data_IF_360661901253
#
_entry.id   IF_360661901253
#
_cell.length_a   1.000
_cell.length_b   1.000
_cell.length_c   1.000
_cell.angle_alpha   90.00
_cell.angle_beta   90.00
_cell.angle_gamma   90.00
#
_symmetry.space_group_name_H-M   'P 1'
#
loop_
_entity.id
_entity.type
_entity.pdbx_description
1 polymer ?
#
# COMPACT_ATOMS: atom_id res chain seq x y z
N UNK A 1 -24.64 -59.53 -16.62
CA UNK A 1 -23.42 -58.87 -17.21
C UNK A 1 -24.51 -57.23 -16.82
N UNK A 2 -23.79 -56.99 -15.38
CA UNK A 2 -24.47 -55.01 -15.18
C UNK A 2 -23.53 -54.66 -15.61
N UNK A 3 -23.64 -53.53 -16.58
CA UNK A 3 -22.78 -52.04 -17.08
C UNK A 3 -23.17 -51.46 -15.87
N UNK A 4 -21.66 -50.61 -15.08
CA UNK A 4 -22.26 -50.18 -14.60
C UNK A 4 -21.75 -49.15 -15.23
N UNK A 5 -22.24 -47.56 -15.51
CA UNK A 5 -22.30 -46.36 -16.05
C UNK A 5 -21.23 -45.58 -15.03
N UNK A 6 -20.06 -45.76 -14.59
CA UNK A 6 -19.52 -44.31 -14.09
C UNK A 6 -20.35 -43.12 -14.69
N UNK A 7 -21.01 -42.05 -13.43
CA UNK A 7 -21.33 -41.00 -14.25
C UNK A 7 -20.06 -40.39 -13.60
N UNK A 8 -19.26 -39.54 -14.44
CA UNK A 8 -18.03 -38.71 -14.65
C UNK A 8 -18.86 -37.52 -13.88
N UNK A 9 -18.66 -37.13 -12.95
CA UNK A 9 -18.69 -35.62 -12.45
C UNK A 9 -17.97 -35.29 -12.72
N UNK A 10 -17.98 -33.95 -13.79
CA UNK A 10 -16.72 -32.97 -14.43
C UNK A 10 -16.89 -32.47 -12.80
N UNK A 11 -15.56 -32.28 -11.83
CA UNK A 11 -15.68 -31.16 -10.82
C UNK A 11 -15.22 -30.06 -12.30
N UNK A 12 -15.63 -28.85 -11.35
CA UNK A 12 -15.56 -27.42 -12.44
C UNK A 12 -13.51 -27.37 -11.84
N UNK A 13 -13.37 -27.49 -13.40
CA UNK A 13 -11.64 -27.16 -12.74
C UNK A 13 -11.67 -25.66 -12.28
N UNK A 14 -10.64 -25.43 -11.16
CA UNK A 14 -10.51 -24.32 -10.47
C UNK A 14 -9.26 -23.49 -11.65
N UNK A 15 -9.62 -22.27 -11.48
CA UNK A 15 -8.58 -20.96 -12.50
C UNK A 15 -8.17 -20.24 -11.77
N UNK A 16 -6.57 -20.10 -12.20
CA UNK A 16 -6.00 -18.98 -11.78
C UNK A 16 -6.26 -17.67 -12.46
N UNK A 17 -6.29 -16.34 -11.66
CA UNK A 17 -6.09 -15.66 -11.87
C UNK A 17 -4.96 -14.69 -11.98
N UNK A 18 -4.60 -13.93 -13.30
CA UNK A 18 -3.20 -14.09 -12.70
C UNK A 18 -3.50 -11.84 -13.80
N UNK A 19 -2.62 -10.82 -13.17
CA UNK A 19 -2.99 -9.48 -13.34
C UNK A 19 -1.41 -8.46 -13.80
N UNK A 20 -1.65 -8.26 -15.33
CA UNK A 20 -0.84 -7.50 -15.86
C UNK A 20 -1.28 -6.32 -14.93
N UNK A 21 -1.13 -5.31 -14.26
CA UNK A 21 -1.43 -4.39 -13.20
C UNK A 21 -1.61 -2.62 -14.69
N UNK A 22 -0.89 -2.74 -15.54
CA UNK A 22 -0.74 -2.08 -15.97
C UNK A 22 -0.55 -2.13 -17.74
N UNK A 23 -1.36 -1.73 -18.71
CA UNK A 23 -1.02 -1.51 -19.79
C UNK A 23 -1.28 -0.28 -20.89
N UNK A 24 -0.84 0.10 -21.52
CA UNK A 24 -1.53 1.00 -22.36
C UNK A 24 -1.35 1.30 -23.74
N UNK A 25 -1.99 1.69 -24.88
CA UNK A 25 -1.44 2.12 -25.91
C UNK A 25 -2.27 3.67 -26.53
N UNK A 26 -1.08 4.48 -27.39
CA UNK A 26 -1.60 5.77 -28.17
C UNK A 26 -0.80 6.48 -27.18
N UNK A 27 -0.72 7.66 -27.85
CA UNK A 27 -0.28 9.14 -27.16
C UNK A 27 -0.35 9.40 -25.69
N UNK A 28 0.95 10.56 -25.48
CA UNK A 28 0.95 10.65 -23.66
C UNK A 28 1.47 11.84 -23.53
N UNK A 29 1.91 12.25 -22.31
CA UNK A 29 2.79 13.16 -22.04
C UNK A 29 4.47 13.65 -22.85
N UNK A 30 4.73 14.96 -22.99
CA UNK A 30 5.63 15.17 -23.83
C UNK A 30 5.95 14.60 -25.16
N UNK A 31 4.70 14.29 -26.14
CA UNK A 31 4.77 13.47 -27.06
C UNK A 31 5.32 12.04 -27.08
N UNK A 32 5.23 11.23 -26.27
CA UNK A 32 5.52 9.75 -25.90
C UNK A 32 4.52 9.20 -26.64
N UNK A 33 4.60 8.13 -27.30
CA UNK A 33 3.97 7.27 -27.73
C UNK A 33 3.77 5.88 -27.27
N UNK A 34 2.67 5.51 -26.73
CA UNK A 34 2.85 3.95 -25.58
C UNK A 34 2.29 3.13 -26.47
N UNK A 35 2.56 1.46 -25.65
CA UNK A 35 2.83 1.00 -26.65
C UNK A 35 3.12 -0.40 -25.40
N UNK A 36 1.94 -1.63 -25.38
CA UNK A 36 2.13 -2.59 -24.61
C UNK A 36 2.10 -4.03 -25.31
N UNK A 37 3.44 -4.77 -24.44
CA UNK A 37 3.29 -6.41 -25.35
C UNK A 37 2.81 -7.62 -24.38
N UNK A 38 2.40 -8.52 -24.69
CA UNK A 38 2.34 -9.45 -23.54
C UNK A 38 2.77 -10.79 -24.41
N UNK A 39 3.62 -11.32 -23.47
CA UNK A 39 4.31 -12.62 -23.96
C UNK A 39 4.22 -13.60 -23.23
N UNK A 40 3.89 -14.94 -23.62
CA UNK A 40 3.01 -15.93 -22.89
C UNK A 40 4.20 -17.34 -23.49
N UNK A 41 4.99 -18.28 -23.01
CA UNK A 41 5.40 -19.39 -23.00
C UNK A 41 4.77 -20.47 -22.06
N UNK A 42 4.28 -21.38 -22.89
CA UNK A 42 3.81 -22.68 -21.84
C UNK A 42 5.02 -23.61 -22.06
N UNK A 43 5.50 -24.14 -20.67
CA UNK A 43 6.39 -25.08 -20.76
C UNK A 43 6.33 -26.40 -20.62
N UNK A 44 4.33 -26.28 -20.79
CA UNK A 44 3.57 -27.53 -20.74
C UNK A 44 3.98 -28.90 -22.25
N UNK A 45 3.51 -29.93 -21.92
CA UNK A 45 3.22 -31.13 -22.80
C UNK A 45 2.25 -30.97 -23.62
N UNK A 46 1.10 -29.99 -23.39
CA UNK A 46 -0.22 -29.98 -24.11
C UNK A 46 0.08 -28.33 -24.31
N UNK A 47 -0.87 -27.98 -25.65
CA UNK A 47 -0.99 -26.82 -25.65
C UNK A 47 -2.32 -26.30 -24.50
N UNK A 48 -2.80 -24.96 -24.22
CA UNK A 48 -3.13 -24.71 -23.51
C UNK A 48 -3.68 -23.22 -24.22
N UNK A 49 -4.91 -22.57 -23.87
CA UNK A 49 -5.77 -21.31 -24.02
C UNK A 49 -5.84 -20.73 -23.20
N UNK A 50 -5.50 -19.37 -22.68
CA UNK A 50 -5.37 -18.49 -21.90
C UNK A 50 -6.71 -17.40 -22.53
N UNK A 51 -7.85 -17.00 -21.40
CA UNK A 51 -8.51 -16.05 -21.48
C UNK A 51 -7.93 -14.91 -21.42
N UNK A 52 -7.88 -13.58 -22.04
CA UNK A 52 -6.85 -12.56 -21.93
C UNK A 52 -8.71 -11.23 -21.78
N UNK A 53 -8.61 -10.70 -20.48
CA UNK A 53 -9.57 -9.29 -20.51
C UNK A 53 -8.78 -8.05 -19.90
N UNK A 54 -9.40 -7.07 -20.54
CA UNK A 54 -9.27 -5.78 -20.41
C UNK A 54 -10.02 -5.16 -19.28
N UNK A 55 -8.86 -3.94 -18.40
CA UNK A 55 -9.73 -3.68 -17.25
C UNK A 55 -9.43 -1.98 -17.60
N UNK A 56 -10.35 -1.27 -17.09
CA UNK A 56 -9.93 0.08 -17.09
C UNK A 56 -10.83 0.81 -16.16
N UNK A 57 -10.89 2.02 -16.09
CA UNK A 57 -11.73 2.60 -14.70
C UNK A 57 -12.49 2.31 -14.47
N UNK A 58 -13.63 1.86 -15.67
CA UNK A 58 -14.70 1.57 -15.46
C UNK A 58 -15.42 0.17 -15.88
N UNK A 59 -14.11 -1.05 -15.37
CA UNK A 59 -14.24 -2.04 -14.67
C UNK A 59 -13.94 -2.65 -16.21
N UNK A 60 -14.38 -4.31 -16.17
CA UNK A 60 -13.85 -4.86 -17.17
C UNK A 60 -14.57 -5.10 -18.47
N UNK A 61 -13.60 -5.39 -20.01
CA UNK A 61 -14.39 -4.66 -21.20
C UNK A 61 -14.37 -5.39 -22.05
N UNK A 62 -13.62 -5.82 -23.11
CA UNK A 62 -13.12 -7.02 -24.04
C UNK A 62 -11.92 -7.76 -23.49
N UNK A 63 -12.73 -8.87 -24.26
CA UNK A 63 -11.86 -10.44 -23.88
C UNK A 63 -11.43 -11.01 -25.42
N UNK A 64 -10.63 -11.74 -25.31
CA UNK A 64 -9.72 -12.30 -26.03
C UNK A 64 -9.05 -13.62 -25.69
N UNK A 65 -9.11 -15.10 -26.73
CA UNK A 65 -8.53 -15.85 -26.18
C UNK A 65 -7.02 -15.84 -26.99
N UNK A 66 -6.04 -16.66 -26.24
CA UNK A 66 -5.15 -16.94 -26.87
C UNK A 66 -4.63 -18.29 -26.32
N UNK A 67 -4.34 -19.23 -27.94
CA UNK A 67 -4.04 -20.00 -27.73
C UNK A 67 -2.45 -20.60 -27.74
N UNK A 68 -1.72 -20.96 -26.71
CA UNK A 68 -0.43 -21.64 -26.67
C UNK A 68 0.01 -22.86 -26.60
N UNK A 69 0.56 -22.97 -27.89
CA UNK A 69 0.91 -24.41 -28.17
C UNK A 69 1.90 -25.37 -27.12
N UNK A 70 1.87 -26.47 -26.94
CA UNK A 70 3.07 -27.22 -26.24
C UNK A 70 4.36 -26.65 -26.55
N UNK A 71 4.99 -26.22 -25.29
CA UNK A 71 6.21 -25.71 -25.48
C UNK A 71 7.02 -24.54 -26.31
N UNK A 72 5.71 -23.66 -26.72
CA UNK A 72 5.82 -22.70 -27.16
C UNK A 72 5.80 -21.30 -26.92
N UNK A 73 6.14 -19.98 -27.19
CA UNK A 73 6.49 -18.97 -27.08
C UNK A 73 5.14 -18.45 -28.11
N UNK A 74 4.48 -17.18 -27.74
CA UNK A 74 3.58 -16.07 -28.65
C UNK A 74 3.71 -15.34 -27.86
N UNK A 75 4.04 -13.89 -28.89
CA UNK A 75 4.08 -12.52 -28.33
C UNK A 75 2.74 -11.71 -29.24
N UNK A 76 2.21 -11.00 -28.31
CA UNK A 76 1.07 -10.68 -28.54
C UNK A 76 1.58 -8.66 -28.63
N UNK A 77 1.76 -8.62 -29.99
CA UNK A 77 2.03 -7.05 -30.08
C UNK A 77 1.31 -5.90 -30.20
N UNK A 78 1.36 -5.12 -29.16
CA UNK A 78 0.33 -3.59 -29.09
C UNK A 78 -1.32 -4.29 -28.65
N UNK A 79 -0.92 -5.28 -27.17
CA UNK A 79 -2.15 -6.11 -27.02
C UNK A 79 -3.18 -5.33 -26.81
N UNK A 80 -3.36 -3.85 -26.41
CA UNK A 80 -4.42 -3.34 -26.03
C UNK A 80 -4.96 -2.74 -27.50
N UNK A 81 -4.31 -2.65 -28.21
CA UNK A 81 -4.74 -2.22 -29.55
C UNK A 81 -5.42 -3.20 -30.42
N UNK A 82 -4.50 -4.23 -30.07
CA UNK A 82 -4.86 -5.41 -31.36
C UNK A 82 -5.36 -6.85 -31.04
N UNK A 83 -5.97 -6.61 -29.84
CA UNK A 83 -6.79 -8.28 -28.95
C UNK A 83 -7.90 -7.07 -28.49
N UNK A 84 -8.18 -5.43 -27.94
CA UNK A 84 -9.01 -5.04 -27.36
C UNK A 84 -9.59 -3.79 -27.91
N UNK A 85 -8.69 -3.55 -29.14
CA UNK A 85 -9.44 -2.68 -30.10
C UNK A 85 -9.58 -1.32 -29.87
N UNK A 86 -8.37 -0.96 -29.04
CA UNK A 86 -8.62 0.22 -28.49
C UNK A 86 -7.58 1.23 -28.87
N UNK A 87 -7.88 2.57 -29.37
CA UNK A 87 -6.79 3.07 -29.99
C UNK A 87 -6.27 4.06 -29.19
N UNK A 88 -6.69 4.47 -28.36
CA UNK A 88 -5.67 5.08 -26.72
C UNK A 88 -6.48 4.68 -25.52
N UNK A 89 -5.47 3.96 -24.51
CA UNK A 89 -6.31 3.88 -23.67
C UNK A 89 -4.74 3.09 -22.36
N UNK A 90 -5.30 3.52 -20.85
CA UNK A 90 -4.76 2.65 -19.99
C UNK A 90 -5.01 1.62 -19.48
N UNK A 91 -4.93 0.26 -18.49
CA UNK A 91 -6.06 -0.71 -17.87
C UNK A 91 -4.42 -1.54 -17.22
N UNK A 92 -5.57 -2.50 -17.23
CA UNK A 92 -5.03 -3.77 -17.01
C UNK A 92 -5.27 -4.74 -17.84
N UNK A 93 -4.67 -6.27 -17.84
CA UNK A 93 -4.40 -7.38 -18.47
C UNK A 93 -5.11 -8.56 -17.36
N UNK A 94 -6.42 -8.63 -17.39
CA UNK A 94 -5.96 -10.06 -16.57
C UNK A 94 -6.03 -11.50 -17.72
N UNK A 95 -5.49 -12.32 -17.11
CA UNK A 95 -5.03 -13.37 -18.06
C UNK A 95 -5.77 -14.85 -16.67
N UNK A 96 -6.78 -15.46 -17.49
CA UNK A 96 -7.35 -16.68 -16.69
C UNK A 96 -7.10 -18.06 -17.41
N UNK A 97 -6.38 -18.56 -16.60
CA UNK A 97 -6.23 -19.96 -17.44
C UNK A 97 -6.85 -21.22 -15.86
N UNK A 98 -6.40 -22.71 -16.24
CA UNK A 98 -6.73 -23.13 -15.51
C UNK A 98 -5.83 -23.30 -14.50
N UNK A 99 -5.86 -23.97 -13.26
CA UNK A 99 -4.75 -23.91 -12.27
C UNK A 99 -3.19 -24.80 -12.76
N UNK A 100 -3.99 -25.89 -13.00
CA UNK A 100 -2.89 -27.13 -13.64
C UNK A 100 -1.80 -26.12 -15.24
N UNK A 101 -2.49 -25.43 -15.76
CA UNK A 101 -1.70 -24.41 -16.85
C UNK A 101 -0.52 -23.24 -16.18
N UNK A 102 -1.30 -22.64 -15.21
CA UNK A 102 -1.41 -21.48 -14.60
C UNK A 102 0.75 -21.68 -13.87
N UNK A 103 0.85 -23.07 -13.53
CA UNK A 103 1.96 -23.15 -12.87
C UNK A 103 3.00 -23.86 -14.33
N UNK A 104 2.70 -23.82 -15.56
CA UNK A 104 3.09 -23.76 -16.50
C UNK A 104 3.04 -22.77 -17.75
N UNK A 105 2.72 -21.67 -17.40
CA UNK A 105 2.93 -20.49 -18.45
C UNK A 105 3.81 -19.75 -17.46
N UNK A 106 4.56 -19.44 -18.66
CA UNK A 106 5.83 -17.78 -18.04
C UNK A 106 4.67 -16.62 -19.22
N UNK A 107 4.67 -15.69 -17.85
CA UNK A 107 3.82 -14.67 -17.96
C UNK A 107 4.44 -13.08 -17.99
N UNK A 108 5.42 -12.25 -18.89
CA UNK A 108 5.88 -11.89 -18.97
C UNK A 108 4.82 -9.97 -19.76
N UNK A 109 5.44 -9.21 -19.35
CA UNK A 109 5.05 -7.95 -20.19
C UNK A 109 5.83 -6.94 -20.32
N UNK A 110 5.80 -6.06 -21.56
CA UNK A 110 5.91 -5.15 -21.60
C UNK A 110 5.52 -3.69 -22.13
N UNK A 111 5.61 -2.37 -21.45
CA UNK A 111 4.84 -1.42 -21.40
C UNK A 111 6.27 -0.38 -22.43
N UNK A 112 6.45 0.07 -23.18
CA UNK A 112 7.23 1.00 -23.77
C UNK A 112 6.80 2.45 -24.58
N UNK A 113 7.50 3.45 -24.60
CA UNK A 113 7.30 4.59 -25.56
C UNK A 113 8.11 4.32 -26.84
N UNK A 114 7.52 4.62 -27.79
CA UNK A 114 8.23 4.54 -29.12
C UNK A 114 8.56 6.48 -29.70
N UNK A 115 9.25 6.24 -29.98
CA UNK A 115 9.94 7.85 -29.90
C UNK A 115 10.88 7.89 -31.32
N UNK A 116 11.10 8.75 -32.28
CA UNK A 116 12.12 9.02 -33.15
C UNK A 116 13.68 8.47 -33.06
N UNK A 117 13.95 8.72 -31.37
CA UNK A 117 15.33 8.16 -31.02
C UNK A 117 15.36 6.57 -30.86
N UNK A 118 14.02 6.05 -30.91
CA UNK A 118 13.77 4.50 -30.62
C UNK A 118 12.68 4.00 -29.56
N UNK A 119 12.87 2.83 -29.08
CA UNK A 119 12.13 2.77 -28.08
C UNK A 119 12.63 2.43 -26.61
N UNK A 120 11.75 2.57 -25.41
CA UNK A 120 11.86 2.94 -24.45
C UNK A 120 11.58 2.45 -23.87
N UNK A 121 11.21 0.93 -22.52
CA UNK A 121 10.25 0.35 -22.27
C UNK A 121 10.79 -0.14 -20.65
N UNK A 122 9.68 -0.64 -20.05
CA UNK A 122 9.99 -0.74 -18.27
C UNK A 122 8.73 -2.56 -18.77
N UNK A 123 9.59 -3.25 -18.23
CA UNK A 123 8.96 -4.51 -17.84
C UNK A 123 7.92 -4.74 -16.77
N UNK A 124 6.63 -5.07 -17.11
CA UNK A 124 5.83 -4.98 -16.11
C UNK A 124 4.88 -6.49 -15.64
N UNK A 125 5.66 -6.86 -14.11
CA UNK A 125 5.54 -7.93 -14.09
C UNK A 125 3.85 -9.03 -13.93
N UNK A 126 3.43 -9.76 -14.12
CA UNK A 126 2.20 -10.60 -14.18
C UNK A 126 2.02 -10.97 -12.71
N UNK A 127 1.13 -10.59 -11.79
CA UNK A 127 0.92 -11.00 -10.42
C UNK A 127 -0.56 -12.11 -10.35
N UNK A 128 -0.04 -12.91 -9.63
CA UNK A 128 -0.96 -13.77 -9.38
C UNK A 128 -2.55 -13.37 -8.21
N UNK A 129 -3.38 -13.46 -8.67
CA UNK A 129 -4.18 -12.43 -7.16
C UNK A 129 -4.42 -12.95 -5.83
N UNK A 130 -3.57 -14.09 -5.74
CA UNK A 130 -3.27 -14.69 -4.18
C UNK A 130 -1.99 -13.92 -3.62
N UNK A 131 -0.97 -13.38 -3.76
CA UNK A 131 0.22 -12.61 -3.92
C UNK A 131 -0.21 -10.85 -3.85
N UNK A 132 -1.84 -10.67 -4.29
CA UNK A 132 -1.64 -9.22 -4.22
C UNK A 132 -2.09 -8.47 -2.64
N UNK A 133 -1.96 -7.47 -2.44
CA UNK A 133 -1.70 -6.79 -1.03
C UNK A 133 -3.75 -7.25 -0.63
N UNK A 134 -3.59 -7.44 0.92
CA UNK A 134 -5.02 -6.96 0.77
C UNK A 134 -4.64 -6.44 2.49
N UNK A 135 -6.00 -6.65 2.80
CA UNK A 135 -6.15 -5.73 4.08
C UNK A 135 -5.73 -5.80 5.25
N UNK A 136 -5.20 -4.69 5.93
CA UNK A 136 -3.80 -4.24 6.92
C UNK A 136 -2.25 -4.40 6.23
N UNK A 137 -1.61 -4.60 4.69
CA UNK A 137 -1.13 -3.94 4.78
C UNK A 137 -0.83 -2.99 3.62
N UNK A 138 0.51 -2.12 3.95
CA UNK A 138 0.86 -1.32 2.91
C UNK A 138 1.37 -1.41 2.25
N UNK A 139 1.38 -0.98 0.84
CA UNK A 139 1.73 -1.07 -0.44
C UNK A 139 2.80 -0.10 -0.97
N UNK A 140 4.37 0.13 -0.46
CA UNK A 140 4.85 1.34 -0.45
C UNK A 140 5.67 1.51 -2.18
N UNK A 141 5.44 2.70 -2.99
CA UNK A 141 5.93 2.88 -4.37
C UNK A 141 6.77 3.78 -4.06
N UNK A 142 8.33 4.05 -4.38
CA UNK A 142 9.08 4.68 -4.20
C UNK A 142 9.22 5.94 -5.57
N UNK A 143 8.90 6.64 -5.14
CA UNK A 143 9.33 8.02 -6.14
C UNK A 143 10.31 8.39 -6.45
N UNK A 144 10.47 8.77 -7.92
CA UNK A 144 11.79 9.28 -8.59
C UNK A 144 13.40 9.91 -7.38
N UNK A 145 14.42 9.80 -7.35
CA UNK A 145 15.04 10.18 -6.96
C UNK A 145 15.59 11.71 -7.06
N UNK A 146 15.11 11.80 -8.06
CA UNK A 146 15.04 13.60 -8.71
C UNK A 146 13.37 13.66 -8.98
N UNK A 147 12.77 14.69 -8.39
CA UNK A 147 11.51 15.03 -8.59
C UNK A 147 11.71 16.04 -10.23
N UNK A 148 12.65 16.66 -10.52
CA UNK A 148 12.98 17.45 -11.92
C UNK A 148 13.16 16.74 -12.69
N UNK A 149 13.85 16.20 -13.04
CA UNK A 149 14.15 15.01 -13.71
C UNK A 149 13.15 13.76 -14.28
N UNK A 150 12.61 13.41 -13.65
CA UNK A 150 11.68 12.17 -13.77
C UNK A 150 9.89 12.89 -13.10
N UNK A 151 9.00 12.54 -14.23
CA UNK A 151 7.28 12.36 -13.66
C UNK A 151 7.11 10.76 -13.07
N UNK A 152 6.64 10.80 -12.01
CA UNK A 152 5.78 9.54 -11.32
C UNK A 152 4.56 9.57 -11.39
N UNK A 153 4.55 8.64 -12.18
CA UNK A 153 2.79 7.81 -12.08
C UNK A 153 2.41 6.60 -11.11
N UNK A 154 1.45 6.52 -10.95
CA UNK A 154 1.18 5.51 -9.83
C UNK A 154 -0.07 5.15 -10.24
N UNK A 155 -0.56 3.76 -9.95
CA UNK A 155 -2.13 3.51 -10.15
C UNK A 155 -2.68 1.72 -9.35
N UNK A 156 -3.19 1.43 -9.93
CA UNK A 156 -3.71 0.19 -8.81
C UNK A 156 -4.53 -0.41 -10.00
N UNK A 157 -4.61 -1.55 -9.70
CA UNK A 157 -5.80 -3.01 -9.78
C UNK A 157 -6.47 -3.48 -9.01
N UNK A 158 -7.86 -2.89 -8.72
CA UNK A 158 -8.35 -3.45 -7.90
C UNK A 158 -9.03 -4.82 -7.86
N UNK A 159 -8.17 -6.08 -7.07
CA UNK A 159 -8.67 -7.37 -7.32
C UNK A 159 -10.03 -7.77 -6.81
N UNK A 160 -10.16 -7.14 -5.59
CA UNK A 160 -11.60 -7.16 -5.31
C UNK A 160 -12.15 -5.66 -4.74
N UNK A 161 -13.27 -5.53 -4.40
CA UNK A 161 -13.85 -4.71 -4.01
C UNK A 161 -12.69 -3.70 -2.85
N UNK A 162 -12.66 -2.61 -2.80
CA UNK A 162 -11.07 -2.39 -1.87
C UNK A 162 -11.20 -0.65 -1.47
N UNK A 163 -10.94 -0.94 -0.86
CA UNK A 163 -10.79 0.63 0.08
C UNK A 163 -9.27 0.83 0.34
N UNK A 164 -8.80 1.94 0.58
CA UNK A 164 -7.42 2.47 -0.03
C UNK A 164 -7.07 4.07 0.28
N UNK A 165 -6.60 4.27 1.81
CA UNK A 165 -6.18 5.55 1.52
C UNK A 165 -4.82 5.66 1.28
N UNK A 166 -4.14 6.97 0.57
CA UNK A 166 -2.86 7.24 0.07
C UNK A 166 -2.44 8.68 0.74
N UNK A 167 -1.24 7.67 1.46
CA UNK A 167 -0.30 8.55 2.28
C UNK A 167 0.78 8.61 1.56
N UNK A 168 1.14 10.26 1.27
CA UNK A 168 2.93 10.83 0.72
C UNK A 168 3.83 10.65 1.87
N UNK A 169 4.41 10.00 1.81
CA UNK A 169 5.68 9.85 2.83
C UNK A 169 7.04 10.56 2.73
N UNK A 170 7.33 11.99 2.83
CA UNK A 170 8.47 12.87 2.48
C UNK A 170 9.98 12.04 2.60
N UNK A 171 10.47 12.87 2.45
CA UNK A 171 12.15 11.90 2.41
C UNK A 171 12.95 12.15 3.96
N UNK A 172 12.40 13.24 4.66
CA UNK A 172 12.42 12.86 6.21
C UNK A 172 11.64 12.53 7.26
N UNK A 173 10.70 11.85 6.37
CA UNK A 173 9.67 11.08 7.77
C UNK A 173 8.26 11.62 7.39
N UNK A 174 7.93 12.68 7.22
CA UNK A 174 6.94 13.55 7.35
C UNK A 174 5.93 12.84 6.68
N UNK A 175 5.07 12.17 7.11
CA UNK A 175 3.25 11.96 6.48
C UNK A 175 2.85 13.12 6.18
N UNK A 176 2.09 12.85 4.77
CA UNK A 176 1.05 13.55 4.56
C UNK A 176 -0.47 12.50 4.29
N UNK A 177 -1.29 12.89 4.82
CA UNK A 177 -2.66 11.85 4.38
C UNK A 177 -3.59 13.08 3.93
N UNK A 178 -3.43 13.74 2.33
CA UNK A 178 -4.54 14.52 1.61
C UNK A 178 -5.82 13.91 2.00
N UNK A 179 -5.88 12.72 1.72
CA UNK A 179 -7.22 12.37 1.09
C UNK A 179 -7.83 11.36 2.32
N UNK A 180 -9.29 11.25 2.10
CA UNK A 180 -9.54 10.04 2.60
C UNK A 180 -9.49 8.98 2.30
N UNK A 181 -9.82 7.98 2.86
CA UNK A 181 -10.21 6.50 1.92
C UNK A 181 -10.98 6.48 0.92
N UNK A 182 -10.23 6.46 -0.23
CA UNK A 182 -10.52 6.19 -1.68
C UNK A 182 -11.36 4.61 -1.94
N UNK A 183 -12.78 4.62 -2.43
CA UNK A 183 -13.48 2.99 -2.79
C UNK A 183 -12.81 3.18 -4.45
N UNK A 184 -12.71 1.53 -4.46
CA UNK A 184 -12.44 1.29 -5.77
C UNK A 184 -13.29 -0.44 -5.94
N UNK A 185 -14.31 -0.23 -7.04
CA UNK A 185 -14.82 -1.22 -7.44
C UNK A 185 -14.20 -2.49 -8.20
N UNK A 186 -14.61 -3.80 -7.96
CA UNK A 186 -13.49 -5.20 -8.49
C UNK A 186 -12.96 -5.22 -9.88
N UNK A 187 -12.38 -5.08 -10.32
CA UNK A 187 -12.22 -5.26 -11.86
C UNK A 187 -11.47 -3.96 -12.40
N UNK A 188 -11.36 -2.64 -11.73
CA UNK A 188 -10.95 -2.05 -11.95
C UNK A 188 -9.70 -1.47 -12.01
N UNK A 189 -9.09 -1.04 -13.04
CA UNK A 189 -7.51 -0.14 -13.02
C UNK A 189 -7.92 1.53 -13.13
N UNK A 190 -7.02 1.83 -12.30
CA UNK A 190 -7.00 3.53 -12.23
C UNK A 190 -5.38 3.79 -12.63
N UNK A 191 -5.26 4.65 -13.69
CA UNK A 191 -3.36 5.18 -13.38
C UNK A 191 -3.99 6.61 -13.03
N UNK A 192 -2.95 6.76 -11.81
CA UNK A 192 -2.70 8.51 -11.75
C UNK A 192 -1.65 8.83 -12.24
N UNK A 193 -1.57 10.01 -13.86
CA UNK A 193 -0.19 10.69 -13.64
C UNK A 193 0.08 11.73 -13.10
N UNK A 194 1.53 11.51 -12.58
CA UNK A 194 1.84 12.78 -12.34
C UNK A 194 0.88 12.63 -10.69
N UNK A 195 0.99 11.80 -9.93
CA UNK A 195 -0.31 11.36 -9.01
C UNK A 195 0.12 12.41 -7.73
N UNK A 196 1.22 12.51 -7.30
CA UNK A 196 1.36 13.42 -6.02
C UNK A 196 0.94 14.93 -6.21
N UNK A 197 1.14 15.54 -7.38
CA UNK A 197 0.20 16.63 -7.91
C UNK A 197 -1.29 16.27 -8.04
N UNK A 198 -1.66 15.59 -8.90
CA UNK A 198 -2.77 15.15 -9.45
C UNK A 198 -3.93 14.86 -8.59
N UNK A 199 -3.84 13.91 -8.04
CA UNK A 199 -4.36 12.61 -6.66
C UNK A 199 -4.18 13.56 -5.30
N UNK A 200 -3.03 13.74 -4.85
CA UNK A 200 -2.76 13.78 -3.67
C UNK A 200 -2.62 15.96 -3.28
N UNK A 201 -2.38 16.63 -4.59
CA UNK A 201 -2.75 17.99 -4.01
C UNK A 201 -1.26 18.31 -3.64
N UNK A 202 -0.34 17.22 -4.06
CA UNK A 202 0.93 17.86 -3.65
C UNK A 202 2.19 18.42 -4.27
N UNK A 203 3.10 19.24 -4.61
CA UNK A 203 4.51 18.98 -4.96
C UNK A 203 5.35 18.24 -4.43
N UNK A 204 6.07 17.43 -5.23
CA UNK A 204 6.64 16.34 -5.96
C UNK A 204 7.95 17.12 -5.20
N UNK A 205 8.60 15.68 -4.80
CA UNK A 205 10.14 16.09 -4.02
C UNK A 205 10.73 15.41 -4.04
N UNK A 206 11.84 15.32 -4.27
CA UNK A 206 12.94 14.15 -4.19
C UNK A 206 13.31 13.04 -3.27
N UNK A 207 12.80 11.79 -3.49
CA UNK A 207 13.04 10.81 -2.63
C UNK A 207 11.36 10.37 -1.81
N UNK A 208 10.19 11.42 -2.15
CA UNK A 208 8.90 10.87 -1.41
C UNK A 208 8.59 8.73 -1.78
N UNK A 209 7.64 8.77 -0.96
CA UNK A 209 7.22 7.25 -1.52
C UNK A 209 5.50 7.99 -0.65
N UNK A 210 5.09 6.89 -1.87
CA UNK A 210 3.41 7.03 -2.02
C UNK A 210 3.17 5.44 -0.87
N UNK A 211 2.08 5.62 -0.08
CA UNK A 211 2.26 4.31 0.35
C UNK A 211 0.12 4.02 -0.07
N UNK A 212 0.00 2.91 -0.45
CA UNK A 212 -1.20 2.86 -0.82
C UNK A 212 -1.46 1.87 0.78
N UNK A 213 -2.33 2.08 1.76
CA UNK A 213 -2.81 1.36 2.79
C UNK A 213 -4.21 0.61 2.17
N UNK A 214 -4.14 -0.40 2.52
CA UNK A 214 -5.52 -0.99 1.75
C UNK A 214 -5.97 -1.41 3.49
N UNK A 215 -7.32 -1.04 2.97
CA UNK A 215 -7.81 -0.81 4.15
C UNK A 215 -9.28 -1.95 4.48
N UNK A 216 -9.80 -2.10 2.81
CA UNK A 216 -10.53 -3.57 2.48
C UNK A 216 -9.97 -4.25 1.61
N UNK A 217 -10.68 -5.55 1.31
CA UNK A 217 -10.58 -5.90 0.27
C UNK A 217 -8.47 -6.24 -0.46
N UNK A 218 -8.60 -6.30 -1.74
CA UNK A 218 -7.22 -6.91 -2.63
C UNK A 218 -7.04 -5.77 -3.50
N UNK A 219 -5.71 -5.58 -3.58
CA UNK A 219 -5.27 -4.38 -4.50
C UNK A 219 -3.55 -4.82 -5.06
N UNK A 220 -3.58 -5.18 -6.25
CA UNK A 220 -2.02 -4.67 -7.05
C UNK A 220 -1.60 -3.31 -7.36
N UNK A 221 -0.84 -2.79 -6.31
CA UNK A 221 -0.68 -1.06 -6.77
C UNK A 221 1.15 -0.94 -7.01
N UNK A 222 0.59 -0.62 -7.92
CA UNK A 222 2.39 -0.05 -8.74
C UNK A 222 2.92 1.24 -9.22
N UNK A 223 3.67 1.69 -9.46
CA UNK A 223 4.34 3.14 -9.91
C UNK A 223 5.01 2.61 -11.45
N UNK A 224 5.33 4.10 -12.11
CA UNK A 224 6.43 4.01 -12.84
C UNK A 224 7.04 5.94 -12.88
N UNK A 225 8.18 5.53 -12.95
CA UNK A 225 8.91 7.09 -13.44
C UNK A 225 9.29 7.36 -14.51
N UNK A 226 8.83 7.88 -15.25
CA UNK A 226 9.20 8.02 -16.54
C UNK A 226 10.35 9.76 -16.79
N UNK A 227 11.34 9.58 -17.07
CA UNK A 227 12.18 10.35 -17.09
C UNK A 227 11.85 11.41 -18.30
N UNK A 228 11.95 13.14 -18.08
CA UNK A 228 11.09 14.23 -18.56
C UNK A 228 12.02 13.94 -19.92
N UNK A 229 12.71 14.45 -20.52
CA UNK A 229 14.17 14.48 -21.40
C UNK A 229 14.40 13.49 -22.48
N UNK A 230 13.79 11.90 -21.74
CA UNK A 230 13.92 11.13 -22.73
C UNK A 230 12.35 10.34 -23.02
N UNK A 231 11.26 10.27 -22.02
CA UNK A 231 10.42 9.45 -21.81
C UNK A 231 10.71 7.93 -22.03
N UNK A 232 11.91 7.87 -20.90
CA UNK A 232 12.53 6.24 -20.62
C UNK A 232 11.55 5.75 -19.15
N UNK A 233 11.12 5.28 -19.43
CA UNK A 233 9.87 4.19 -18.29
C UNK A 233 10.85 3.81 -17.32
N UNK A 234 10.74 3.29 -15.84
CA UNK A 234 11.23 2.68 -14.99
C UNK A 234 9.99 2.26 -14.08
N UNK A 235 9.42 0.49 -14.52
CA UNK A 235 8.31 0.09 -13.15
C UNK A 235 9.13 -0.04 -11.76
N UNK A 236 8.16 1.27 -11.22
CA UNK A 236 8.00 0.90 -9.32
C UNK A 236 7.52 0.05 -8.83
N UNK A 237 7.99 -1.43 -8.68
CA UNK A 237 7.15 -1.90 -8.22
C UNK A 237 6.35 -1.93 -6.53
N UNK A 238 4.94 -1.82 -6.51
CA UNK A 238 4.47 -2.40 -4.91
C UNK A 238 4.99 -3.46 -4.16
N UNK A 239 5.75 -2.67 -2.85
CA UNK A 239 6.42 -3.22 -2.49
C UNK A 239 5.48 -3.39 -0.81
N UNK A 240 5.42 -4.30 -0.41
CA UNK A 240 4.49 -5.37 0.68
C UNK A 240 5.32 -4.75 1.95
N UNK A 241 4.97 -3.81 2.21
CA UNK A 241 5.23 -4.04 4.13
C UNK A 241 3.91 -4.13 5.27
N UNK A 242 4.43 -4.52 5.83
CA UNK A 242 3.10 -4.59 6.87
C UNK A 242 2.69 -3.16 7.21
N UNK A 243 1.49 -2.14 7.33
CA UNK A 243 1.63 -1.39 8.41
C UNK A 243 2.01 -1.24 9.92
N UNK A 244 2.70 -0.44 10.33
CA UNK A 244 3.09 -0.13 11.61
C UNK A 244 1.96 0.09 12.42
N UNK A 245 1.08 -0.35 12.91
CA UNK A 245 -0.56 -0.52 13.31
C UNK A 245 0.23 0.18 15.20
N UNK A 246 0.35 1.32 14.99
CA UNK A 246 0.90 1.96 16.24
C UNK A 246 -0.64 2.32 16.89
N UNK A 247 -0.93 2.35 18.05
CA UNK A 247 -1.82 3.10 18.94
C UNK A 247 -1.10 5.24 18.03
N UNK A 248 -2.06 5.81 18.50
CA UNK A 248 -1.78 7.18 17.94
C UNK A 248 -1.44 7.96 19.78
N UNK A 249 -0.72 7.48 19.86
CA UNK A 249 -0.40 8.71 21.21
C UNK A 249 0.29 9.92 20.48
N UNK A 250 -0.58 10.79 21.03
CA UNK A 250 -0.17 12.55 20.96
C UNK A 250 0.55 12.90 21.68
N UNK A 251 0.31 12.34 22.74
CA UNK A 251 1.10 13.36 23.66
C UNK A 251 0.81 13.45 25.27
N UNK A 252 0.98 14.10 26.56
CA UNK A 252 0.34 14.23 27.76
C UNK A 252 -0.17 15.50 27.29
N UNK A 253 -0.88 15.92 28.27
CA UNK A 253 -1.98 17.03 28.86
C UNK A 253 -1.76 16.96 30.71
N UNK A 254 -1.02 18.24 30.89
CA UNK A 254 -0.08 18.53 32.31
C UNK A 254 -1.24 18.78 32.95
N UNK A 255 -1.80 19.23 32.33
CA UNK A 255 -3.04 20.31 33.57
C UNK A 255 -4.53 20.26 32.99
N UNK A 256 -4.72 18.66 32.19
CA UNK A 256 -6.26 18.37 31.95
C UNK A 256 -7.04 19.29 30.89
N UNK A 257 -6.35 20.38 30.53
CA UNK A 257 -7.50 21.23 30.27
C UNK A 257 -7.87 21.26 28.56
N UNK A 258 -7.49 19.99 28.15
CA UNK A 258 -7.59 19.51 27.15
C UNK A 258 -7.28 20.01 25.41
N UNK A 259 -5.96 19.98 26.10
CA UNK A 259 -4.75 20.93 25.09
C UNK A 259 -3.81 20.03 25.55
N UNK A 260 -2.78 19.34 24.52
CA UNK A 260 -1.25 18.18 24.47
C UNK A 260 -0.67 19.46 25.24
N UNK A 261 0.34 19.60 26.10
CA UNK A 261 1.27 20.26 26.49
C UNK A 261 2.51 19.97 25.82
N UNK A 262 3.23 18.37 25.79
CA UNK A 262 3.88 17.60 25.46
C UNK A 262 4.07 16.67 24.38
N UNK A 263 4.48 16.73 22.96
CA UNK A 263 3.86 16.03 22.01
C UNK A 263 4.53 15.04 22.09
N UNK A 264 4.78 13.78 21.34
CA UNK A 264 5.14 12.77 20.73
C UNK A 264 4.54 13.10 19.17
N UNK A 265 5.37 14.26 18.40
CA UNK A 265 5.14 14.59 17.14
C UNK A 265 5.54 13.63 16.39
N UNK A 266 6.55 12.78 16.25
CA UNK A 266 7.06 11.65 15.77
C UNK A 266 6.22 10.72 15.50
N UNK A 267 5.26 10.42 16.95
CA UNK A 267 3.95 9.62 16.98
C UNK A 267 5.24 7.42 17.19
N UNK A 268 6.33 8.28 17.63
CA UNK A 268 7.20 6.79 17.46
C UNK A 268 7.12 6.23 19.03
N UNK A 269 5.93 6.72 20.16
CA UNK A 269 5.56 6.10 21.15
C UNK A 269 6.47 6.47 22.11
N UNK A 270 7.29 7.58 22.32
CA UNK A 270 8.04 8.19 23.46
C UNK A 270 7.92 9.96 23.29
N UNK A 271 7.48 10.19 24.60
CA UNK A 271 7.22 11.88 24.23
C UNK A 271 9.34 12.89 23.95
N UNK A 272 8.28 13.34 23.05
CA UNK A 272 9.96 14.35 22.80
C UNK A 272 10.63 14.74 23.38
N UNK A 273 10.61 15.55 24.88
CA UNK A 273 10.79 15.65 26.04
C UNK A 273 10.20 15.54 27.00
N UNK A 274 11.56 14.77 28.35
CA UNK A 274 10.45 14.42 29.66
C UNK A 274 10.29 15.76 30.30
N UNK A 275 8.33 15.17 30.34
CA UNK A 275 7.85 15.89 31.67
C UNK A 275 8.49 16.30 33.11
N UNK A 276 7.74 17.48 34.11
CA UNK A 276 8.63 17.74 35.33
C UNK A 276 7.37 16.94 36.25
N UNK A 277 8.25 15.84 36.71
CA UNK A 277 7.19 15.16 38.04
C UNK A 277 7.74 15.78 39.32
N UNK A 278 6.72 16.15 39.99
CA UNK A 278 6.93 17.03 41.67
C UNK A 278 7.40 15.88 42.93
N UNK A 279 8.13 15.36 43.19
CA UNK A 279 8.62 14.88 44.55
C UNK A 279 8.18 14.88 46.03
N UNK A 280 7.75 16.17 45.50
CA UNK A 280 7.14 16.75 47.24
C UNK A 280 6.57 15.81 48.08
N UNK A 281 6.51 16.13 49.54
CA UNK A 281 5.53 15.15 50.06
C UNK A 281 4.17 15.82 50.23
N UNK A 282 2.75 15.22 49.67
CA UNK A 282 1.66 15.82 49.89
C UNK A 282 0.76 16.15 48.64
N UNK A 283 1.11 16.17 47.22
CA UNK A 283 0.52 16.10 46.32
C UNK A 283 0.79 15.74 45.05
N UNK A 284 -0.09 14.55 45.02
CA UNK A 284 0.14 13.62 43.34
C UNK A 284 -0.09 14.48 41.86
N UNK A 285 1.02 13.64 41.38
CA UNK A 285 1.01 14.86 39.91
C UNK A 285 -0.44 13.87 39.28
N UNK A 286 -1.30 14.79 38.74
CA UNK A 286 -1.89 13.96 37.76
C UNK A 286 -1.50 14.94 36.32
N UNK A 287 -1.98 13.97 35.02
CA UNK A 287 -1.73 14.11 33.95
C UNK A 287 -3.09 12.98 33.17
N UNK A 288 -2.72 13.57 31.92
CA UNK A 288 -3.83 12.69 30.92
C UNK A 288 -2.78 12.61 29.95
N UNK A 289 -2.81 10.63 29.65
CA UNK A 289 -1.60 10.02 28.45
C UNK A 289 -3.00 10.42 27.45
N UNK A 290 -2.84 11.46 26.37
CA UNK A 290 -3.62 11.31 25.00
C UNK A 290 -3.71 10.31 23.81
N UNK A 291 -4.04 9.26 23.93
CA UNK A 291 -3.82 8.40 22.75
C UNK A 291 -5.25 7.62 22.62
N UNK A 292 -5.14 7.68 21.24
CA UNK A 292 -6.27 6.95 20.55
C UNK A 292 -6.18 5.99 19.51
N UNK A 293 -6.93 5.20 19.02
CA UNK A 293 -6.90 4.33 17.36
C UNK A 293 -6.72 5.80 16.31
N UNK A 294 -6.43 4.99 15.27
CA UNK A 294 -6.55 5.24 14.25
C UNK A 294 -7.55 6.29 13.53
N UNK A 295 -8.47 5.73 13.78
CA UNK A 295 -9.81 6.26 13.74
C UNK A 295 -10.57 7.41 15.01
N UNK A 296 -9.90 7.50 16.28
CA UNK A 296 -10.35 8.02 17.70
C UNK A 296 -10.77 7.13 18.48
N UNK A 297 -10.52 5.72 18.12
CA UNK A 297 -11.35 4.79 18.95
C UNK A 297 -10.03 5.10 20.58
N UNK A 298 -11.14 4.97 21.88
CA UNK A 298 -10.48 5.06 22.89
C UNK A 298 -10.04 3.87 23.19
N UNK A 299 -8.31 4.16 23.65
CA UNK A 299 -7.24 3.16 24.05
C UNK A 299 -7.42 2.74 25.42
N UNK A 300 -6.95 1.33 25.89
CA UNK A 300 -7.17 1.06 26.87
C UNK A 300 -5.67 0.67 27.70
N UNK A 301 -5.32 1.60 28.46
CA UNK A 301 -3.39 2.19 29.21
C UNK A 301 -4.07 0.84 30.36
N UNK A 302 -2.69 0.49 30.33
CA UNK A 302 -1.92 -0.71 31.58
C UNK A 302 -0.64 -0.15 31.77
N UNK A 303 -0.46 0.28 33.18
CA UNK A 303 0.98 0.88 33.65
C UNK A 303 1.72 -0.71 33.84
N UNK A 304 2.83 -0.82 32.72
CA UNK A 304 3.98 -1.70 32.91
C UNK A 304 5.21 -1.48 33.50
N UNK A 305 5.79 -0.54 33.95
CA UNK A 305 6.55 0.35 34.06
C UNK A 305 6.76 1.39 34.99
N UNK A 306 6.59 1.81 36.35
CA UNK A 306 5.95 2.93 36.75
C UNK A 306 6.23 2.89 37.98
N UNK A 307 7.09 2.93 39.17
CA UNK A 307 6.86 3.01 40.45
C UNK A 307 6.14 4.20 41.11
N UNK A 308 5.26 4.04 41.75
CA UNK A 308 4.09 4.90 42.54
C UNK A 308 3.28 5.61 41.47
N UNK A 309 3.23 5.40 40.17
CA UNK A 309 2.22 5.40 39.49
C UNK A 309 1.03 4.81 39.14
N UNK A 310 -0.10 5.73 39.38
CA UNK A 310 -1.73 4.81 39.31
C UNK A 310 -2.38 5.22 38.10
N UNK A 311 -3.14 4.38 37.90
CA UNK A 311 -4.10 5.14 36.54
C UNK A 311 -5.47 5.07 37.32
N UNK A 312 -5.70 6.10 37.14
CA UNK A 312 -7.32 6.56 38.05
C UNK A 312 -8.41 6.64 37.39
N UNK A 313 -8.22 6.79 35.90
CA UNK A 313 -9.20 6.48 35.10
C UNK A 313 -8.97 6.13 33.62
N UNK A 314 -9.70 5.71 32.43
CA UNK A 314 -9.21 5.15 31.36
C UNK A 314 -8.12 6.15 31.22
N UNK A 315 -7.32 7.07 31.04
CA UNK A 315 -6.35 7.77 30.60
C UNK A 315 -5.51 8.81 31.45
N UNK A 316 -6.16 9.27 32.45
CA UNK A 316 -5.32 9.72 33.28
C UNK A 316 -4.48 9.04 34.69
N UNK A 317 -3.38 9.67 34.56
CA UNK A 317 -2.78 8.99 35.41
C UNK A 317 -2.28 10.01 36.86
N UNK A 318 -1.92 9.19 38.25
CA UNK A 318 -1.50 9.77 39.39
C UNK A 318 0.12 9.23 39.31
N UNK A 319 0.85 10.08 39.31
CA UNK A 319 2.43 9.49 39.77
C UNK A 319 2.82 10.43 40.60
N UNK A 320 3.12 9.86 42.15
CA UNK A 320 3.49 9.69 43.28
C UNK A 320 4.93 9.71 43.47
N UNK A 321 6.22 9.75 42.87
CA UNK A 321 7.53 9.23 43.26
C UNK A 321 7.82 9.69 44.61
N UNK A 322 8.91 8.76 45.13
CA UNK A 322 9.46 9.28 46.61
C UNK A 322 9.96 10.49 45.92
N UNK A 323 10.10 11.05 47.54
CA UNK A 323 11.50 12.71 47.86
C UNK A 323 12.48 11.99 47.71
N UNK A 324 12.92 11.08 47.65
CA UNK A 324 14.52 10.42 47.12
C UNK A 324 14.96 10.38 46.04
N UNK A 325 14.21 10.33 45.27
CA UNK A 325 14.74 10.42 43.38
C UNK A 325 14.62 11.66 43.03
N UNK A 326 14.25 12.78 43.89
CA UNK A 326 14.76 13.98 43.50
C UNK A 326 15.99 14.40 42.75
N UNK A 327 15.64 14.83 41.94
CA UNK A 327 17.35 15.51 40.65
C UNK A 327 17.46 14.11 39.89
N UNK A 328 16.91 12.77 40.79
CA UNK A 328 16.92 12.32 38.72
C UNK A 328 16.09 12.83 37.48
N UNK A 329 16.48 11.84 36.47
CA UNK A 329 15.56 11.44 35.95
C UNK A 329 15.01 9.86 35.46
N UNK A 330 13.98 10.01 35.32
CA UNK A 330 12.77 8.36 35.47
C UNK A 330 12.00 8.08 33.80
N UNK A 331 11.56 7.11 33.78
CA UNK A 331 10.15 7.20 32.44
C UNK A 331 9.39 5.86 33.48
N UNK A 332 7.77 6.50 32.87
CA UNK A 332 6.74 5.64 32.59
C UNK A 332 6.92 5.20 31.95
N UNK A 333 6.43 3.67 31.75
CA UNK A 333 6.02 2.61 30.50
C UNK A 333 4.40 2.17 30.35
N UNK A 334 4.09 2.90 29.64
CA UNK A 334 2.41 2.35 29.74
C UNK A 334 2.30 1.39 28.43
N UNK A 335 1.49 -0.16 28.36
CA UNK A 335 0.56 -0.34 27.57
C UNK A 335 -0.37 0.16 26.87
N UNK A 336 -0.17 0.50 25.68
CA UNK A 336 -1.77 1.23 25.28
C UNK A 336 -2.78 0.25 24.03
N UNK A 337 -3.64 0.11 24.43
CA UNK A 337 -4.32 -1.23 23.77
C UNK A 337 -5.38 -0.23 23.04
N UNK A 338 -5.72 -0.28 21.35
CA UNK A 338 -6.71 -0.30 20.57
C UNK A 338 -6.71 -1.08 19.86
N UNK A 339 -8.43 -2.02 19.47
CA UNK A 339 -8.96 -2.85 18.44
C UNK A 339 -7.78 -4.17 18.77
N UNK A 340 -7.27 -4.72 19.55
CA UNK A 340 -6.48 -6.25 19.61
C UNK A 340 -4.83 -5.55 19.15
N UNK A 341 -4.27 -3.92 19.37
CA UNK A 341 -2.92 -3.87 18.65
C UNK A 341 -2.85 -3.69 20.51
N UNK A 342 -1.19 -3.71 20.44
CA UNK A 342 -1.19 -2.73 21.59
C UNK A 342 0.43 -2.40 21.45
N UNK A 343 0.89 -1.09 21.78
CA UNK A 343 2.01 -0.71 22.22
C UNK A 343 2.40 -0.10 23.63
N UNK A 344 3.84 -0.19 23.65
CA UNK A 344 4.10 0.06 24.25
C UNK A 344 4.49 1.81 24.70
N UNK A 345 4.31 2.77 25.46
CA UNK A 345 4.31 4.19 25.46
C UNK A 345 5.39 4.89 26.30
N UNK A 346 6.16 5.64 26.01
CA UNK A 346 7.09 5.91 27.20
C UNK A 346 7.34 7.36 27.52
N UNK A 347 7.13 7.83 28.70
CA UNK A 347 7.00 8.76 29.18
C UNK A 347 8.32 9.30 30.22
N UNK A 348 9.35 9.57 29.45
CA UNK A 348 10.51 10.10 30.02
C UNK A 348 10.00 11.03 31.24
N UNK A 349 10.62 11.14 32.27
CA UNK A 349 10.41 12.42 33.51
C UNK A 349 11.46 13.02 34.10
N UNK A 350 11.47 14.13 34.74
CA UNK A 350 12.63 14.56 35.68
C UNK A 350 12.14 14.82 37.23
N UNK A 351 12.70 14.00 37.55
CA UNK A 351 12.02 14.17 39.24
C UNK A 351 12.35 15.69 39.98
N UNK A 352 11.38 16.14 40.36
CA UNK A 352 11.92 17.74 40.84
C UNK A 352 11.27 17.71 42.51
#
# INVERSE_FOLDING_TARGET
MKFLLAILIALPASAATIIVPAAGTGPGANGSHWQSELTLHNTGAAATTATLRFHDSSGAQQTSDATINARSTITINDIVNTRFGRESGTGAIEITVSDAAANRLAITSRTFNSSASGQFGQDIPAVNVNDAAAAGDVVVLQAPSSAADARFNFGLYAVTDTKIRWDLVRADGTVVSPLAEQSYAAGTQFQFNQGISNLLGQTEQDNDAVHAVVTTGKVIAYGSAVQNASGDPSFVPGIRVRADVKVNFVGVDLDENGTVDVFDADHDGVLDRPIDIFTTSGFPNYFRVVVTGSNGEPATLEIIDGADALLIDAQTIDWSPRNATRGMSGALKIRATVGGVSDVLTIPANFR
#
